data_IF_131173865204
#
_entry.id   IF_131173865204
#
_cell.length_a   1.000
_cell.length_b   1.000
_cell.length_c   1.000
_cell.angle_alpha   90.00
_cell.angle_beta   90.00
_cell.angle_gamma   90.00
#
_symmetry.space_group_name_H-M   'P 1'
#
loop_
_entity.id
_entity.type
_entity.pdbx_description
1 polymer ?
#
# COMPACT_ATOMS: atom_id res chain seq x y z
N UNK A 1 13.39 3.74 15.66
CA UNK A 1 13.29 5.12 15.39
C UNK A 1 12.69 5.17 14.42
N UNK A 2 12.19 6.01 13.92
CA UNK A 2 10.38 6.67 13.47
C UNK A 2 10.85 5.95 11.65
N UNK A 3 12.14 5.59 11.27
CA UNK A 3 11.84 4.71 9.47
C UNK A 3 11.98 3.29 10.35
N UNK A 4 12.77 2.55 11.42
CA UNK A 4 12.88 1.03 11.66
C UNK A 4 11.21 0.64 11.86
N UNK A 5 10.67 1.52 12.40
CA UNK A 5 9.18 0.99 12.91
C UNK A 5 8.04 1.75 11.61
N UNK A 6 8.31 2.39 10.38
CA UNK A 6 7.80 2.37 9.25
C UNK A 6 8.17 0.69 8.52
N UNK A 7 9.43 0.30 8.54
CA UNK A 7 9.68 -0.67 7.66
C UNK A 7 9.31 -2.29 8.25
N UNK A 8 9.25 -2.14 9.77
CA UNK A 8 7.97 -3.02 10.21
C UNK A 8 6.94 -3.38 10.12
N UNK A 9 6.01 -2.35 9.64
CA UNK A 9 4.61 -2.32 9.42
C UNK A 9 4.84 -2.30 7.44
N UNK A 10 6.03 -1.92 6.98
CA UNK A 10 5.53 -2.10 5.98
C UNK A 10 5.49 -4.20 5.32
N UNK A 11 6.57 -4.22 6.34
CA UNK A 11 6.31 -5.92 6.06
C UNK A 11 5.54 -6.86 6.88
N UNK A 12 4.96 -6.10 7.40
CA UNK A 12 3.69 -6.80 8.39
C UNK A 12 2.22 -6.54 7.34
N UNK A 13 2.32 -5.84 6.43
CA UNK A 13 1.44 -5.47 5.73
C UNK A 13 1.76 -6.33 4.33
N UNK A 14 2.71 -6.98 4.24
CA UNK A 14 3.43 -7.47 2.81
C UNK A 14 3.37 -6.25 2.12
N UNK A 15 3.42 -5.29 2.32
CA UNK A 15 4.10 -4.00 1.07
C UNK A 15 5.73 -4.05 0.61
N UNK A 16 5.96 -3.00 -0.27
CA UNK A 16 7.30 -2.74 -0.73
C UNK A 16 7.44 -1.39 -0.15
N UNK A 17 8.52 -0.80 0.31
CA UNK A 17 9.46 -0.08 -0.04
C UNK A 17 10.02 0.02 -1.03
N UNK A 18 9.26 1.41 -2.07
CA UNK A 18 10.12 1.12 -3.34
C UNK A 18 11.20 2.23 -3.69
N UNK A 19 11.58 3.39 -2.84
CA UNK A 19 12.19 4.47 -2.69
C UNK A 19 12.47 4.60 -1.24
N UNK A 20 13.43 5.61 -1.08
CA UNK A 20 13.93 6.18 0.17
C UNK A 20 14.47 7.43 -0.20
N UNK A 21 14.03 8.23 0.63
CA UNK A 21 14.88 9.71 0.74
C UNK A 21 15.34 10.10 1.99
N UNK A 22 15.92 10.94 2.30
CA UNK A 22 16.86 11.59 3.62
C UNK A 22 15.67 11.64 4.53
N UNK A 23 14.36 12.12 4.61
CA UNK A 23 13.21 12.27 5.35
C UNK A 23 11.91 12.13 4.81
N UNK A 24 11.98 11.23 3.61
CA UNK A 24 11.13 10.45 2.95
C UNK A 24 11.27 9.06 2.71
N UNK A 25 9.81 8.16 2.96
CA UNK A 25 10.28 7.15 1.96
C UNK A 25 8.71 6.59 1.16
N UNK A 26 8.85 5.49 0.17
CA UNK A 26 7.48 5.84 -1.09
C UNK A 26 7.60 3.91 -0.81
N UNK A 27 5.76 3.56 -0.09
CA UNK A 27 5.78 2.89 -0.41
C UNK A 27 4.65 2.14 -1.02
N UNK A 28 4.65 0.80 -1.85
CA UNK A 28 3.60 0.29 -2.36
C UNK A 28 3.23 -0.70 -1.78
N UNK A 29 1.71 -0.86 -2.40
CA UNK A 29 1.24 -2.34 -2.26
C UNK A 29 -0.28 -2.49 -2.70
N UNK A 30 -0.16 -4.25 -2.92
CA UNK A 30 -1.17 -4.57 -4.00
C UNK A 30 -2.34 -5.44 -2.77
N UNK A 31 -3.55 -4.79 -3.13
CA UNK A 31 -4.68 -5.69 -1.87
C UNK A 31 -6.36 -5.52 -2.37
N UNK A 32 -6.88 -5.95 -1.00
CA UNK A 32 -8.35 -5.28 -1.47
C UNK A 32 -8.41 -3.70 -0.47
N UNK A 33 -9.63 -3.24 -0.34
CA UNK A 33 -9.32 -1.98 -0.04
C UNK A 33 -9.23 -1.75 1.06
N UNK A 34 -9.64 -3.05 2.09
CA UNK A 34 -9.65 -2.83 3.53
C UNK A 34 -8.10 -3.15 3.99
N UNK A 35 -7.86 -3.86 2.90
CA UNK A 35 -6.28 -3.81 3.82
C UNK A 35 -5.30 -2.91 3.69
N UNK A 36 -5.79 -2.09 2.22
CA UNK A 36 -4.59 -0.74 1.78
C UNK A 36 -5.33 0.22 2.82
N UNK A 37 -6.66 0.39 3.27
CA UNK A 37 -7.02 1.43 4.17
C UNK A 37 -6.51 1.30 5.84
N UNK A 38 -6.01 0.17 6.34
CA UNK A 38 -5.40 -0.45 7.45
C UNK A 38 -4.18 -0.02 7.61
N UNK A 39 -3.35 -0.34 6.45
CA UNK A 39 -1.87 0.07 6.11
C UNK A 39 -1.82 1.85 6.08
N UNK A 40 -2.82 2.54 5.41
CA UNK A 40 -2.92 3.86 5.69
C UNK A 40 -3.04 4.36 6.65
N UNK A 41 -4.22 3.43 8.13
CA UNK A 41 -4.68 3.98 9.32
C UNK A 41 -3.45 4.21 9.79
N UNK A 42 -2.41 2.86 10.19
CA UNK A 42 -1.68 2.60 10.98
C UNK A 42 0.03 3.74 10.57
N UNK A 43 -0.19 3.97 9.22
CA UNK A 43 0.77 5.07 8.59
C UNK A 43 0.18 6.50 8.67
N UNK A 44 -0.62 6.73 9.30
CA UNK A 44 -1.02 7.95 9.53
C UNK A 44 -0.48 8.88 10.33
N UNK A 45 0.12 7.79 12.01
CA UNK A 45 0.61 8.33 12.66
C UNK A 45 2.33 9.12 12.67
N UNK A 46 2.34 8.02 11.35
CA UNK A 46 3.82 8.60 10.83
C UNK A 46 4.20 10.00 9.63
N UNK A 47 2.93 10.36 9.67
CA UNK A 47 2.58 11.31 8.36
C UNK A 47 2.62 10.74 6.97
N UNK A 48 1.58 10.90 6.54
CA UNK A 48 1.09 10.35 4.63
C UNK A 48 1.54 12.02 4.49
N UNK A 49 2.28 11.83 3.83
CA UNK A 49 2.89 13.47 2.46
C UNK A 49 1.74 13.21 1.56
N UNK A 50 1.99 12.47 0.73
CA UNK A 50 0.96 12.03 -0.46
C UNK A 50 0.84 10.60 -0.97
N UNK A 51 -0.83 10.60 -1.35
CA UNK A 51 -1.22 8.98 -1.56
C UNK A 51 -1.61 9.58 -2.84
N UNK A 52 -1.06 8.20 -3.73
CA UNK A 52 -2.29 7.37 -5.31
C UNK A 52 -2.51 6.43 -5.18
N UNK A 53 -3.44 6.25 -5.08
CA UNK A 53 -4.54 4.54 -5.45
C UNK A 53 -5.21 4.01 -6.29
N UNK A 54 -5.27 3.58 -7.24
CA UNK A 54 -6.16 2.60 -8.28
C UNK A 54 -7.46 2.64 -7.60
N UNK A 55 -8.88 2.72 -7.97
CA UNK A 55 -9.60 1.90 -7.41
C UNK A 55 -10.17 0.52 -7.77
N UNK A 56 -10.99 -0.02 -7.51
CA UNK A 56 -10.78 -1.23 -7.57
C UNK A 56 -10.63 -2.20 -9.35
N UNK A 57 -10.01 -2.92 -9.59
CA UNK A 57 -9.44 -3.08 -10.88
C UNK A 57 -10.01 -4.72 -10.69
N UNK A 58 -10.53 -5.53 -11.34
CA UNK A 58 -11.18 -6.63 -11.31
C UNK A 58 -11.29 -7.56 -12.77
N UNK A 59 -10.51 -8.71 -12.49
CA UNK A 59 -11.03 -9.49 -13.68
C UNK A 59 -11.54 -10.76 -13.32
N UNK A 60 -12.40 -10.97 -14.14
CA UNK A 60 -13.14 -12.83 -13.92
C UNK A 60 -12.30 -13.64 -13.91
N UNK A 61 -12.10 -14.57 -13.02
CA UNK A 61 -11.24 -15.70 -12.52
C UNK A 61 -11.52 -17.20 -14.01
N UNK A 62 -10.63 -17.42 -14.53
CA UNK A 62 -11.01 -18.56 -15.55
C UNK A 62 -11.17 -18.17 -16.78
N UNK A 63 -11.84 -19.52 -17.63
CA UNK A 63 -12.06 -18.96 -19.04
C UNK A 63 -13.57 -17.78 -19.23
N UNK A 64 -14.44 -17.31 -18.23
CA UNK A 64 -14.75 -16.60 -18.57
C UNK A 64 -14.42 -15.01 -18.48
N UNK A 65 -14.51 -14.64 -20.20
CA UNK A 65 -13.86 -13.03 -20.29
C UNK A 65 -15.40 -12.24 -19.89
N UNK A 66 -15.15 -11.29 -19.31
CA UNK A 66 -15.94 -9.96 -19.41
C UNK A 66 -15.87 -9.28 -20.63
N UNK A 67 -17.22 -9.64 -21.46
CA UNK A 67 -17.28 -8.31 -22.70
C UNK A 67 -17.52 -6.66 -22.51
N UNK A 68 -16.45 -5.89 -22.36
CA UNK A 68 -16.54 -4.78 -22.04
C UNK A 68 -18.02 -3.92 -23.09
#
# INVERSE_FOLDING_TARGET
SRRSDIVDIVEIFRAHIVDVGKETMVVEMTGDEEKIDALCAVLSEHGILEMVRTGKVTLTRGAHTVKG
#
